data_IF_108129775638
#
_entry.id   IF_108129775638
#
_cell.length_a   1.000
_cell.length_b   1.000
_cell.length_c   1.000
_cell.angle_alpha   90.00
_cell.angle_beta   90.00
_cell.angle_gamma   90.00
#
_symmetry.space_group_name_H-M   'P 1'
#
loop_
_entity.id
_entity.type
_entity.pdbx_description
1 polymer ?
#
# COMPACT_ATOMS: atom_id res chain seq x y z
N UNK A 1 17.17 2.46 -32.61
CA UNK A 1 15.32 3.44 -31.49
C UNK A 1 15.83 3.32 -30.58
N UNK A 2 15.91 4.16 -29.79
CA UNK A 2 16.24 4.53 -28.13
C UNK A 2 14.73 3.45 -27.52
N UNK A 3 14.96 3.17 -26.13
CA UNK A 3 14.06 2.58 -25.65
C UNK A 3 12.44 3.46 -25.28
N UNK A 4 13.30 4.44 -24.92
CA UNK A 4 12.61 5.82 -24.72
C UNK A 4 11.06 5.92 -25.66
N UNK A 5 11.29 6.12 -26.92
CA UNK A 5 11.16 6.12 -28.07
C UNK A 5 9.75 4.63 -28.25
N UNK A 6 10.54 3.62 -27.78
CA UNK A 6 9.74 2.56 -27.56
C UNK A 6 8.68 2.44 -26.59
N UNK A 7 8.98 2.83 -25.67
CA UNK A 7 8.14 3.14 -24.50
C UNK A 7 6.93 4.10 -24.75
N UNK A 8 7.50 5.12 -25.33
CA UNK A 8 6.17 5.67 -25.79
C UNK A 8 5.32 5.25 -26.80
N UNK A 9 5.46 4.51 -27.83
CA UNK A 9 5.10 3.32 -28.70
C UNK A 9 4.52 2.61 -28.59
N UNK A 10 4.83 1.76 -27.74
CA UNK A 10 4.20 0.45 -27.39
C UNK A 10 4.25 -0.14 -26.26
N UNK A 11 4.40 0.95 -24.92
CA UNK A 11 3.85 0.86 -23.54
C UNK A 11 2.56 1.87 -23.68
N UNK A 12 1.42 1.56 -23.23
CA UNK A 12 0.74 2.12 -23.34
C UNK A 12 0.72 3.11 -21.72
N UNK A 13 0.64 4.71 -22.09
CA UNK A 13 0.78 5.11 -20.51
C UNK A 13 -0.65 5.24 -20.06
N UNK A 14 -0.54 6.46 -19.05
CA UNK A 14 -1.74 6.70 -18.27
C UNK A 14 -1.68 8.36 -17.71
N UNK A 15 -0.98 8.93 -18.44
CA UNK A 15 -0.62 10.27 -18.85
C UNK A 15 -0.05 11.04 -19.93
N UNK A 16 -0.25 12.11 -20.56
CA UNK A 16 -0.02 12.86 -21.17
C UNK A 16 1.67 13.09 -21.29
N UNK A 17 2.51 13.28 -19.89
CA UNK A 17 3.20 13.86 -19.61
C UNK A 17 4.14 12.61 -18.93
N UNK A 18 4.52 11.56 -19.24
CA UNK A 18 5.30 10.66 -18.34
C UNK A 18 6.59 10.98 -17.79
N UNK A 19 6.98 10.51 -17.16
CA UNK A 19 8.52 11.42 -16.30
C UNK A 19 9.70 10.36 -17.73
N UNK A 20 9.25 9.46 -18.11
CA UNK A 20 10.08 8.77 -18.89
C UNK A 20 11.77 8.55 -18.47
N UNK A 21 12.08 8.45 -17.41
CA UNK A 21 12.95 8.27 -17.36
C UNK A 21 13.54 7.03 -17.40
N UNK A 22 14.51 6.67 -17.60
CA UNK A 22 15.49 5.13 -18.39
C UNK A 22 15.78 4.77 -17.10
N UNK A 23 15.06 3.95 -16.12
CA UNK A 23 16.24 3.63 -14.99
C UNK A 23 16.90 1.78 -15.54
N UNK A 24 18.09 1.87 -15.34
CA UNK A 24 18.96 0.53 -15.61
C UNK A 24 19.23 -0.07 -14.35
N UNK A 25 18.98 0.29 -13.42
CA UNK A 25 20.04 -0.15 -12.34
C UNK A 25 19.29 0.32 -10.95
N UNK A 26 18.90 -0.50 -9.87
CA UNK A 26 18.32 -0.20 -8.65
C UNK A 26 19.14 -1.18 -7.32
N UNK A 27 19.75 -0.31 -6.31
CA UNK A 27 20.35 -1.03 -5.50
C UNK A 27 20.46 -0.45 -4.02
N UNK A 28 20.44 -0.73 -2.71
CA UNK A 28 19.85 -0.03 -1.32
C UNK A 28 18.61 0.74 -1.58
N UNK A 29 19.06 2.47 -1.02
CA UNK A 29 17.94 3.54 -1.80
C UNK A 29 18.52 3.99 -2.81
N UNK A 30 18.85 3.33 -4.31
CA UNK A 30 19.54 4.36 -5.20
C UNK A 30 18.96 3.71 -6.26
N UNK A 31 18.47 4.94 -7.31
CA UNK A 31 18.35 4.38 -8.66
C UNK A 31 19.23 4.86 -9.62
N UNK A 32 19.56 4.36 -10.61
CA UNK A 32 20.53 4.66 -11.99
C UNK A 32 19.96 4.86 -13.07
N UNK A 33 19.79 6.31 -14.06
CA UNK A 33 19.10 6.45 -15.20
C UNK A 33 20.19 5.72 -16.46
N UNK A 34 19.83 5.63 -17.53
CA UNK A 34 20.67 5.08 -19.05
C UNK A 34 22.16 6.33 -19.42
N UNK A 35 21.77 7.39 -18.34
CA UNK A 35 22.91 8.29 -18.58
C UNK A 35 23.96 8.24 -17.12
N UNK A 36 23.69 7.04 -16.29
CA UNK A 36 24.28 7.08 -15.20
C UNK A 36 24.25 8.11 -14.23
N UNK A 37 23.01 8.73 -14.15
CA UNK A 37 22.55 9.92 -12.96
C UNK A 37 22.48 9.22 -12.25
N UNK A 38 22.43 9.77 -10.64
CA UNK A 38 21.92 8.37 -9.51
C UNK A 38 20.66 9.40 -9.11
N UNK A 39 19.89 8.61 -8.11
CA UNK A 39 18.60 9.24 -7.53
C UNK A 39 18.59 8.45 -6.41
N UNK A 40 18.64 9.40 -5.25
CA UNK A 40 17.75 8.72 -4.33
C UNK A 40 16.61 8.48 -3.66
N UNK A 41 16.12 7.09 -3.87
CA UNK A 41 14.57 6.78 -4.28
C UNK A 41 13.47 7.08 -2.42
N UNK A 42 13.01 8.34 -2.85
CA UNK A 42 12.35 8.92 -1.66
C UNK A 42 10.91 8.64 -2.04
N UNK A 43 10.25 7.49 -2.45
CA UNK A 43 8.81 6.87 -2.87
C UNK A 43 8.91 5.09 -2.63
N UNK A 44 10.03 4.68 -2.81
CA UNK A 44 10.08 3.11 -2.82
C UNK A 44 9.21 2.30 -3.45
N UNK A 45 8.79 2.88 -4.98
CA UNK A 45 8.06 2.18 -5.58
C UNK A 45 6.82 2.29 -5.14
N UNK A 46 6.19 3.26 -4.50
CA UNK A 46 5.55 3.73 -3.94
C UNK A 46 4.87 2.92 -2.65
N UNK A 47 5.74 3.03 -1.51
CA UNK A 47 5.74 2.12 -0.36
C UNK A 47 5.65 0.33 -0.69
N UNK A 48 6.59 -0.20 -1.64
CA UNK A 48 6.60 -1.37 -2.07
C UNK A 48 7.99 -1.89 -1.92
N UNK A 49 9.12 -1.27 -2.07
CA UNK A 49 10.59 -1.20 -1.65
C UNK A 49 10.88 -0.92 -0.98
N UNK A 50 9.96 -1.14 0.85
CA UNK A 50 10.37 -0.84 1.78
C UNK A 50 11.85 -1.35 2.54
N UNK A 51 12.32 -2.21 1.69
CA UNK A 51 13.64 -3.07 2.91
C UNK A 51 14.87 -2.30 1.31
N UNK A 52 14.57 -1.20 0.67
CA UNK A 52 15.09 -1.00 -0.29
C UNK A 52 15.83 -1.70 -1.87
N UNK A 53 16.29 -1.82 -2.83
CA UNK A 53 16.13 -2.23 -4.17
C UNK A 53 17.46 -3.56 -3.91
N UNK A 54 16.44 -4.78 -4.44
CA UNK A 54 18.25 -6.17 -4.51
C UNK A 54 18.45 -6.36 -3.34
N UNK A 55 18.51 -6.71 -2.19
CA UNK A 55 18.61 -7.27 -0.73
C UNK A 55 18.89 -8.19 -1.22
N UNK A 56 19.91 -8.86 -0.81
CA UNK A 56 20.99 -10.30 -0.81
C UNK A 56 19.88 -11.06 -0.74
N UNK A 57 19.01 -11.14 0.71
CA UNK A 57 18.09 -12.22 1.03
C UNK A 57 16.92 -12.62 -0.08
N UNK A 58 16.33 -11.28 -0.78
CA UNK A 58 15.08 -11.42 -1.84
C UNK A 58 15.82 -12.28 -2.24
N UNK A 59 16.41 -11.99 -3.01
CA UNK A 59 17.77 -12.55 -4.23
C UNK A 59 17.94 -13.83 -4.36
N UNK A 60 18.44 -14.17 -2.85
CA UNK A 60 18.65 -15.58 -2.77
C UNK A 60 17.49 -16.17 -2.74
N UNK A 61 16.61 -15.97 -1.88
CA UNK A 61 15.08 -16.57 -1.77
C UNK A 61 14.77 -16.72 -2.82
N UNK A 62 14.61 -15.75 -3.88
CA UNK A 62 14.19 -16.00 -5.48
C UNK A 62 14.32 -17.23 -5.98
N UNK A 63 16.07 -17.34 -6.37
CA UNK A 63 16.84 -17.99 -7.32
C UNK A 63 16.72 -19.16 -6.28
N UNK A 64 16.77 -19.65 -5.27
CA UNK A 64 16.52 -20.91 -4.22
C UNK A 64 15.10 -21.10 -4.66
N UNK A 65 14.12 -20.50 -5.02
CA UNK A 65 12.80 -20.88 -5.28
C UNK A 65 12.67 -21.19 -6.68
N UNK A 66 13.39 -20.45 -7.85
CA UNK A 66 13.25 -20.60 -8.94
C UNK A 66 14.02 -22.02 -9.37
N UNK A 67 15.03 -21.89 -9.20
CA UNK A 67 15.90 -23.46 -8.98
C UNK A 67 14.77 -24.55 -8.64
N UNK A 68 14.05 -24.87 -7.72
CA UNK A 68 12.81 -25.87 -6.93
C UNK A 68 11.84 -25.83 -8.18
N UNK A 69 10.91 -24.60 -8.62
CA UNK A 69 10.03 -24.42 -9.60
C UNK A 69 9.22 -22.91 -9.47
N UNK A 70 9.10 -22.78 -10.57
CA UNK A 70 8.61 -21.08 -10.80
C UNK A 70 6.69 -21.45 -10.27
N UNK A 71 6.33 -22.11 -10.59
CA UNK A 71 4.69 -21.96 -10.35
C UNK A 71 4.20 -23.79 -10.99
N UNK A 72 3.08 -23.84 -9.53
CA UNK A 72 1.95 -25.08 -10.13
C UNK A 72 0.66 -24.12 -9.74
N UNK A 73 -0.10 -25.46 -9.67
CA UNK A 73 -1.41 -24.90 -9.39
C UNK A 73 -1.55 -24.60 -7.67
N UNK A 74 -2.12 -23.53 -7.50
CA UNK A 74 -1.89 -22.43 -6.27
C UNK A 74 -3.32 -23.20 -5.86
N UNK A 75 -4.83 -22.24 -5.70
CA UNK A 75 -6.41 -22.50 -5.55
C UNK A 75 -6.32 -23.55 -4.25
N UNK A 76 -5.24 -23.44 -3.52
CA UNK A 76 -5.71 -24.24 -2.08
C UNK A 76 -5.59 -25.49 -1.83
N UNK A 77 -5.14 -26.50 -3.13
CA UNK A 77 -5.40 -27.62 -3.46
C UNK A 77 -4.04 -28.85 -3.20
N UNK A 78 -2.97 -27.82 -3.33
CA UNK A 78 -1.41 -28.24 -3.43
C UNK A 78 -0.83 -27.79 -2.70
N UNK A 79 0.03 -28.62 -1.26
CA UNK A 79 0.96 -28.13 -0.29
C UNK A 79 1.58 -27.22 -1.16
N UNK A 80 2.03 -25.86 -1.05
CA UNK A 80 3.51 -25.34 -1.41
C UNK A 80 4.07 -24.58 -0.27
N UNK A 81 5.36 -25.47 0.40
CA UNK A 81 6.11 -24.50 1.38
C UNK A 81 6.28 -23.15 1.06
N UNK A 82 6.55 -22.19 0.30
CA UNK A 82 7.02 -20.62 0.23
C UNK A 82 5.82 -20.25 0.65
N UNK A 83 4.16 -20.74 0.62
CA UNK A 83 2.63 -20.21 0.67
C UNK A 83 2.61 -20.21 2.00
N UNK A 84 2.64 -21.32 2.49
CA UNK A 84 2.57 -22.13 4.14
C UNK A 84 3.42 -21.43 5.22
N UNK A 85 4.82 -21.22 4.70
CA UNK A 85 5.54 -20.72 5.44
C UNK A 85 5.22 -18.93 5.18
N UNK A 86 5.09 -18.57 4.33
CA UNK A 86 4.56 -16.77 4.39
C UNK A 86 3.53 -16.98 5.30
N UNK A 87 2.22 -17.77 4.87
CA UNK A 87 1.05 -17.43 5.64
C UNK A 87 1.53 -17.59 7.30
N UNK A 88 2.09 -18.36 7.38
CA UNK A 88 2.43 -19.20 8.92
C UNK A 88 3.21 -17.61 10.19
N UNK A 89 4.39 -16.99 8.56
CA UNK A 89 4.89 -15.88 9.14
C UNK A 89 3.84 -14.99 9.68
N UNK A 90 2.54 -14.68 8.68
CA UNK A 90 1.87 -13.70 8.90
C UNK A 90 1.01 -14.02 10.09
N UNK A 91 0.59 -15.22 9.78
CA UNK A 91 -0.78 -15.06 11.45
C UNK A 91 0.22 -15.54 12.24
N UNK A 92 1.14 -15.39 12.65
CA UNK A 92 2.32 -15.14 14.09
C UNK A 92 2.84 -14.06 14.58
N UNK A 93 2.25 -13.05 13.65
CA UNK A 93 2.81 -11.40 13.76
C UNK A 93 1.28 -10.86 13.57
N UNK A 94 0.11 -11.30 13.98
CA UNK A 94 -1.39 -11.20 13.91
C UNK A 94 -2.07 -11.25 15.03
N UNK A 95 -3.20 -10.90 15.39
CA UNK A 95 -3.98 -11.15 16.15
C UNK A 95 -4.90 -12.92 16.06
N UNK A 96 -4.80 -13.50 16.92
CA UNK A 96 -5.46 -14.51 16.66
C UNK A 96 -6.49 -14.74 15.81
N UNK A 97 -7.34 -13.84 15.48
CA UNK A 97 -8.56 -14.14 14.82
C UNK A 97 -8.41 -13.66 13.54
N UNK A 98 -7.22 -13.18 13.09
CA UNK A 98 -6.50 -13.67 11.52
C UNK A 98 -5.50 -14.27 11.06
N UNK A 99 -5.80 -15.33 11.40
CA UNK A 99 -5.41 -16.86 11.25
C UNK A 99 -5.12 -17.44 10.22
N UNK A 100 -6.17 -16.99 8.83
CA UNK A 100 -6.28 -17.59 7.60
C UNK A 100 -5.80 -16.52 6.62
N UNK A 101 -4.81 -16.56 5.61
CA UNK A 101 -4.48 -16.13 4.34
C UNK A 101 -4.50 -16.37 2.84
N UNK A 102 -5.48 -15.68 2.35
CA UNK A 102 -6.20 -15.79 1.13
C UNK A 102 -5.08 -15.30 -0.08
N UNK A 103 -3.89 -15.86 -0.44
CA UNK A 103 -3.11 -15.07 -1.64
C UNK A 103 -3.39 -14.24 -3.02
N UNK A 104 -3.30 -13.41 -3.61
CA UNK A 104 -3.64 -12.59 -4.32
C UNK A 104 -2.24 -12.18 -5.53
N UNK A 105 -2.66 -11.86 -6.37
CA UNK A 105 -1.34 -11.30 -7.34
C UNK A 105 -1.19 -9.44 -6.59
N UNK A 106 -2.43 -9.05 -6.11
CA UNK A 106 -2.12 -7.50 -6.02
C UNK A 106 -3.13 -7.14 -4.50
N UNK A 107 -2.83 -5.23 -4.02
CA UNK A 107 -3.75 -5.14 -3.51
C UNK A 107 -5.38 -4.88 -4.14
N UNK A 108 -5.41 -4.86 -5.37
CA UNK A 108 -6.94 -4.18 -6.03
C UNK A 108 -7.74 -5.67 -5.86
N UNK A 109 -6.97 -6.87 -6.17
CA UNK A 109 -7.25 -8.60 -6.12
C UNK A 109 -7.58 -8.92 -4.21
N UNK A 110 -6.61 -8.37 -3.42
CA UNK A 110 -6.85 -8.41 -2.23
C UNK A 110 -8.35 -7.66 -1.61
N UNK A 111 -8.38 -6.35 -2.09
CA UNK A 111 -9.86 -5.87 -1.67
C UNK A 111 -11.10 -6.39 -2.44
N UNK A 112 -10.95 -7.00 -3.93
CA UNK A 112 -11.96 -8.00 -4.59
C UNK A 112 -12.55 -9.19 -3.37
N UNK A 113 -11.59 -9.44 -2.87
CA UNK A 113 -11.55 -10.67 -2.11
C UNK A 113 -12.03 -10.43 -0.71
N UNK A 114 -11.60 -9.75 -0.11
CA UNK A 114 -12.33 -9.31 0.84
C UNK A 114 -13.65 -8.28 0.91
N UNK A 115 -14.14 -7.98 -0.12
CA UNK A 115 -15.57 -7.41 -0.60
C UNK A 115 -16.45 -8.98 -0.75
N UNK A 116 -16.41 -9.70 -1.64
CA UNK A 116 -16.75 -10.91 -1.42
C UNK A 116 -16.92 -11.88 -0.35
N UNK A 117 -15.76 -12.00 0.41
CA UNK A 117 -16.32 -12.29 1.08
C UNK A 117 -16.89 -11.78 2.19
N UNK A 118 -16.77 -10.56 2.50
CA UNK A 118 -17.55 -9.65 3.45
C UNK A 118 -18.87 -9.77 3.38
N UNK A 119 -19.35 -9.47 1.68
CA UNK A 119 -20.75 -9.86 1.31
C UNK A 119 -21.04 -11.39 1.37
N UNK A 120 -20.74 -12.62 1.43
CA UNK A 120 -20.35 -13.79 1.28
C UNK A 120 -21.02 -14.30 2.93
N UNK A 121 -20.22 -13.99 3.60
CA UNK A 121 -20.46 -14.28 5.30
C UNK A 121 -21.62 -13.55 5.41
N UNK A 122 -21.81 -12.29 5.75
CA UNK A 122 -22.91 -11.62 5.72
C UNK A 122 -24.34 -11.87 5.11
N UNK A 123 -24.01 -12.07 4.17
CA UNK A 123 -25.54 -12.24 2.97
C UNK A 123 -25.95 -10.83 2.97
N UNK A 124 -24.92 -9.78 2.98
CA UNK A 124 -25.96 -8.60 3.11
C UNK A 124 -25.24 -7.63 1.43
N UNK A 125 -25.43 -6.48 0.85
CA UNK A 125 -25.05 -6.04 0.09
C UNK A 125 -24.12 -4.92 -0.37
N UNK A 126 -24.64 -3.74 0.61
CA UNK A 126 -24.39 -2.58 1.34
C UNK A 126 -22.18 -2.96 1.34
N UNK A 127 -21.62 -1.93 0.75
CA UNK A 127 -20.39 -1.85 1.39
C UNK A 127 -20.15 0.13 1.21
N UNK A 128 -19.94 0.12 2.98
CA UNK A 128 -19.52 1.98 3.26
C UNK A 128 -18.10 1.96 2.98
N UNK A 129 -17.77 2.98 1.91
CA UNK A 129 -16.43 3.38 2.18
C UNK A 129 -15.82 4.78 2.26
N UNK A 130 -14.78 5.54 2.22
CA UNK A 130 -15.03 6.48 2.26
C UNK A 130 -13.84 7.57 1.05
N UNK A 131 -14.36 8.55 0.87
CA UNK A 131 -13.66 10.06 0.00
C UNK A 131 -12.37 9.75 0.04
N UNK A 132 -12.17 10.06 -1.14
CA UNK A 132 -10.13 9.76 -1.36
C UNK A 132 -9.67 9.33 -1.17
N UNK A 133 -10.22 7.52 -1.27
CA UNK A 133 -9.34 6.32 -0.24
C UNK A 133 -9.11 6.01 -1.87
N UNK A 134 -8.07 4.70 -1.60
CA UNK A 134 -7.31 4.09 -2.54
C UNK A 134 -7.41 2.86 -2.14
N UNK A 135 -8.18 2.21 -2.94
CA UNK A 135 -8.19 0.62 -2.79
C UNK A 135 -8.31 -0.15 -3.91
N UNK A 136 -7.54 0.48 -5.08
CA UNK A 136 -7.37 -0.21 -6.58
C UNK A 136 -7.88 0.17 -7.58
N UNK A 137 -7.96 -0.22 -9.39
CA UNK A 137 -8.19 -0.06 -9.93
C UNK A 137 -8.84 -0.97 -10.88
N UNK A 138 -9.24 -2.13 -10.20
CA UNK A 138 -10.30 -3.18 -10.68
C UNK A 138 -11.96 -2.37 -10.74
N UNK A 139 -12.80 -3.10 -11.03
CA UNK A 139 -13.91 -2.70 -10.75
C UNK A 139 -15.12 -2.37 -9.54
N UNK A 140 -14.80 -3.58 -8.96
CA UNK A 140 -14.77 -3.33 -7.43
C UNK A 140 -14.13 -2.92 -6.51
N UNK A 141 -12.67 -2.85 -6.47
CA UNK A 141 -12.03 -1.75 -5.69
C UNK A 141 -12.15 -0.64 -6.27
N UNK A 142 -12.46 -0.02 -7.54
CA UNK A 142 -12.71 1.42 -8.14
C UNK A 142 -13.84 1.71 -7.28
N UNK A 143 -14.95 0.93 -7.31
CA UNK A 143 -16.30 1.19 -6.93
C UNK A 143 -16.55 1.92 -5.31
N UNK A 144 -15.19 1.29 -4.57
CA UNK A 144 -15.40 1.60 -3.15
C UNK A 144 -14.02 2.57 -2.53
N UNK A 145 -13.64 3.50 -4.06
CA UNK A 145 -12.83 4.02 -3.43
C UNK A 145 -12.58 5.25 -4.76
N UNK A 146 -11.55 6.11 -4.41
CA UNK A 146 -11.57 7.24 -5.33
C UNK A 146 -12.30 8.07 -5.56
N UNK A 147 -12.29 9.08 -6.91
CA UNK A 147 -13.03 10.71 -6.68
C UNK A 147 -13.70 10.05 -7.88
N UNK A 148 -15.00 10.80 -7.50
CA UNK A 148 -16.23 10.83 -8.81
C UNK A 148 -15.54 11.33 -10.63
N UNK A 149 -14.55 11.83 -10.88
CA UNK A 149 -13.92 11.96 -11.68
C UNK A 149 -13.28 10.69 -12.34
N UNK A 150 -12.57 10.01 -11.53
CA UNK A 150 -11.94 8.85 -11.48
C UNK A 150 -12.74 7.55 -12.27
N UNK A 151 -14.12 7.82 -11.51
CA UNK A 151 -15.06 6.84 -11.73
C UNK A 151 -15.79 7.11 -13.33
N UNK A 152 -16.33 7.82 -13.43
CA UNK A 152 -17.43 8.56 -14.73
C UNK A 152 -17.10 7.79 -15.71
N UNK A 153 -16.15 7.76 -16.18
CA UNK A 153 -15.95 6.96 -17.26
C UNK A 153 -15.48 5.29 -17.61
N UNK A 154 -16.20 4.81 -15.91
CA UNK A 154 -15.74 3.19 -15.73
C UNK A 154 -16.94 2.74 -15.68
N UNK A 155 -18.25 3.81 -15.53
CA UNK A 155 -19.90 3.37 -15.33
C UNK A 155 -20.52 2.68 -16.44
N UNK A 156 -21.66 1.45 -15.55
CA UNK A 156 -21.93 1.37 -14.39
C UNK A 156 -20.70 0.08 -13.53
N UNK A 157 -20.33 0.95 -11.93
CA UNK A 157 -19.97 0.17 -11.47
C UNK A 157 -20.54 -0.37 -10.15
N UNK A 158 -19.87 -1.32 -9.60
CA UNK A 158 -20.77 -2.13 -8.70
C UNK A 158 -21.60 -1.59 -7.86
N UNK A 159 -23.31 -1.82 -7.64
CA UNK A 159 -24.24 -1.12 -6.99
C UNK A 159 -23.76 -1.29 -5.04
N UNK A 160 -25.07 -0.65 -4.55
CA UNK A 160 -24.80 -0.63 -3.35
C UNK A 160 -23.15 -0.10 -2.60
N UNK A 161 -22.88 0.80 -3.28
CA UNK A 161 -21.74 1.37 -2.19
C UNK A 161 -21.99 3.10 -1.56
N UNK A 162 -21.77 3.01 -0.76
CA UNK A 162 -21.78 4.25 0.11
C UNK A 162 -20.43 4.46 0.49
N UNK A 163 -19.98 6.35 0.04
CA UNK A 163 -19.17 6.55 0.09
C UNK A 163 -19.28 7.83 0.87
N UNK A 164 -18.88 7.93 2.27
CA UNK A 164 -18.42 8.81 3.08
C UNK A 164 -17.27 10.00 3.30
N UNK A 165 -17.51 11.11 4.13
CA UNK A 165 -16.37 11.85 4.73
C UNK A 165 -15.53 10.91 5.93
N UNK A 166 -14.27 10.64 5.69
CA UNK A 166 -13.66 10.50 6.55
C UNK A 166 -12.94 11.71 7.64
N UNK A 167 -13.15 10.88 8.91
CA UNK A 167 -13.35 11.48 10.13
C UNK A 167 -14.88 11.74 10.20
N UNK A 168 -15.72 11.94 9.45
CA UNK A 168 -16.52 12.55 9.76
C UNK A 168 -17.95 11.64 10.89
N UNK A 169 -18.26 11.49 12.21
CA UNK A 169 -18.92 11.29 12.57
C UNK A 169 -20.77 10.26 11.98
N UNK A 170 -20.95 11.13 11.28
CA UNK A 170 -22.43 10.67 10.64
C UNK A 170 -22.06 9.49 9.43
N UNK A 171 -20.67 9.45 9.53
CA UNK A 171 -20.30 7.94 8.67
C UNK A 171 -20.65 6.54 9.89
N UNK A 172 -20.64 7.13 11.15
CA UNK A 172 -21.36 5.68 11.98
C UNK A 172 -22.54 5.89 12.16
N UNK A 173 -23.29 6.70 12.27
CA UNK A 173 -24.51 6.67 11.73
C UNK A 173 -25.29 6.25 10.43
N UNK A 174 -24.45 6.02 9.41
CA UNK A 174 -24.67 5.39 8.53
C UNK A 174 -24.92 4.03 8.71
N UNK A 175 -24.21 3.41 9.27
CA UNK A 175 -23.92 1.65 9.47
C UNK A 175 -25.61 1.08 9.87
N UNK A 176 -25.71 0.05 9.37
CA UNK A 176 -26.84 -0.31 9.38
C UNK A 176 -26.88 -1.92 9.24
N UNK A 177 -28.33 -2.58 9.53
CA UNK A 177 -28.51 -4.10 9.18
C UNK A 177 -28.37 -4.48 7.61
N UNK A 178 -28.06 -3.44 6.77
CA UNK A 178 -28.01 -3.65 5.51
C UNK A 178 -26.60 -3.71 5.25
N UNK A 179 -25.62 -3.23 5.84
CA UNK A 179 -24.34 -3.09 5.54
C UNK A 179 -23.68 -4.31 5.97
N UNK A 180 -22.63 -4.67 4.43
CA UNK A 180 -21.78 -6.12 4.09
C UNK A 180 -20.93 -5.51 5.09
N UNK A 181 -19.71 -4.31 4.68
CA UNK A 181 -18.58 -4.23 5.24
C UNK A 181 -18.58 -2.59 5.12
N UNK A 182 -17.46 -2.08 5.96
CA UNK A 182 -17.20 -0.63 6.18
C UNK A 182 -15.35 -1.43 5.41
N UNK A 183 -15.13 -0.38 4.56
CA UNK A 183 -13.73 -1.10 4.38
C UNK A 183 -13.21 0.71 4.27
N UNK A 184 -11.86 0.64 4.92
CA UNK A 184 -10.98 1.93 5.07
C UNK A 184 -9.17 1.86 5.43
N UNK A 185 -9.02 2.39 4.91
CA UNK A 185 -7.53 2.88 5.16
C UNK A 185 -7.18 3.10 7.01
N UNK A 186 -6.56 2.94 7.26
CA UNK A 186 -5.89 3.23 8.53
C UNK A 186 -5.26 4.30 8.26
N UNK A 187 -4.85 4.87 7.95
CA UNK A 187 -4.37 6.32 7.51
C UNK A 187 -4.45 6.59 5.69
N UNK A 188 -5.28 7.47 5.74
CA UNK A 188 -5.46 7.70 4.14
C UNK A 188 -4.51 8.20 3.21
N UNK A 189 -3.40 7.06 2.76
CA UNK A 189 -2.41 7.76 2.44
C UNK A 189 -2.49 8.56 0.92
N UNK A 190 -2.70 8.07 -0.01
CA UNK A 190 -3.49 9.12 -1.15
C UNK A 190 -3.92 10.18 -1.22
N UNK A 191 -4.75 10.39 -0.17
CA UNK A 191 -5.26 11.96 0.54
C UNK A 191 -4.54 12.97 1.06
N UNK A 192 -3.28 12.67 0.86
CA UNK A 192 -1.87 13.29 1.45
C UNK A 192 -1.67 13.14 2.69
N UNK A 193 -1.42 12.04 3.31
CA UNK A 193 -1.19 11.17 4.67
C UNK A 193 -2.50 12.03 5.62
N UNK A 194 -3.74 11.69 5.41
CA UNK A 194 -4.32 12.03 6.61
C UNK A 194 -5.28 10.64 7.57
N UNK A 195 -4.50 11.01 8.89
CA UNK A 195 -4.36 10.13 9.78
C UNK A 195 -6.01 10.09 10.59
N UNK A 196 -6.51 9.25 11.01
CA UNK A 196 -7.66 9.12 11.79
C UNK A 196 -7.80 9.82 13.04
N UNK A 197 -9.26 10.73 13.48
CA UNK A 197 -9.52 11.08 15.09
C UNK A 197 -9.36 9.58 15.44
N UNK A 198 -8.45 9.11 16.61
CA UNK A 198 -8.49 7.64 17.48
C UNK A 198 -9.98 7.39 17.74
N UNK A 199 -10.91 8.54 18.51
CA UNK A 199 -12.08 7.69 18.77
C UNK A 199 -12.82 7.26 17.40
N UNK A 200 -12.78 7.87 15.93
CA UNK A 200 -13.92 7.47 14.81
C UNK A 200 -13.09 6.12 14.37
N UNK A 201 -11.95 5.66 14.10
CA UNK A 201 -12.04 4.34 14.20
C UNK A 201 -12.27 3.11 14.97
N UNK A 202 -12.35 3.53 16.48
CA UNK A 202 -12.76 2.39 17.27
C UNK A 202 -14.54 2.60 17.29
N UNK A 203 -15.22 3.97 17.29
CA UNK A 203 -16.38 3.98 16.89
C UNK A 203 -17.14 3.50 15.66
N UNK A 204 -16.82 3.41 14.37
CA UNK A 204 -16.90 2.59 13.14
C UNK A 204 -16.77 0.97 13.55
N UNK A 205 -15.50 0.41 13.84
CA UNK A 205 -15.44 -0.71 14.87
C UNK A 205 -16.65 -1.19 15.48
N UNK A 206 -16.98 -0.61 16.17
CA UNK A 206 -18.12 -0.79 17.56
C UNK A 206 -19.36 -1.18 16.53
N UNK A 207 -19.56 0.29 15.55
CA UNK A 207 -20.31 0.14 14.82
C UNK A 207 -21.24 -1.30 13.81
N UNK A 208 -20.05 -1.62 13.66
CA UNK A 208 -19.88 -2.69 12.38
C UNK A 208 -20.23 -3.72 13.31
N UNK A 209 -19.93 -4.24 14.34
CA UNK A 209 -20.17 -5.63 15.38
C UNK A 209 -21.18 -5.34 15.84
N UNK A 210 -21.97 -4.17 16.32
CA UNK A 210 -23.43 -4.09 16.82
C UNK A 210 -24.45 -4.10 15.55
N UNK A 211 -24.34 -4.01 14.58
CA UNK A 211 -25.00 -4.28 13.64
C UNK A 211 -24.63 -5.40 12.34
N UNK A 212 -23.24 -6.37 12.72
CA UNK A 212 -23.21 -7.69 12.27
C UNK A 212 -22.37 -7.32 10.74
N UNK A 213 -21.69 -5.93 10.52
CA UNK A 213 -20.89 -6.07 9.37
C UNK A 213 -19.39 -5.98 9.58
N UNK A 214 -18.89 -6.54 8.50
CA UNK A 214 -17.55 -6.72 8.43
C UNK A 214 -16.59 -5.42 8.29
N UNK A 215 -15.66 -5.71 9.03
CA UNK A 215 -14.47 -4.27 9.22
C UNK A 215 -13.62 -4.43 8.76
N UNK A 216 -12.86 -4.29 7.17
CA UNK A 216 -12.04 -3.96 6.45
C UNK A 216 -10.97 -3.07 6.39
N UNK A 217 -10.24 -3.21 6.55
CA UNK A 217 -8.86 -2.72 7.03
C UNK A 217 -7.71 -2.83 5.84
N UNK A 218 -7.98 -1.62 4.90
CA UNK A 218 -6.74 -1.62 4.30
C UNK A 218 -5.23 -1.41 4.09
N UNK A 219 -4.45 -2.11 4.57
CA UNK A 219 -2.86 -1.89 4.92
C UNK A 219 -2.13 -1.84 3.77
N UNK A 220 -2.46 -1.77 2.39
CA UNK A 220 -1.55 -2.22 1.36
C UNK A 220 -0.69 -0.90 1.35
N UNK A 221 -0.66 -0.06 1.61
CA UNK A 221 0.21 0.95 1.88
C UNK A 221 1.13 1.91 3.34
N UNK A 222 -0.02 1.04 4.35
CA UNK A 222 0.40 1.28 5.70
C UNK A 222 1.48 0.33 6.25
N UNK A 223 1.13 -0.69 5.88
CA UNK A 223 1.80 -2.07 6.60
C UNK A 223 3.22 -2.35 6.08
N UNK A 224 3.88 -3.63 6.81
CA UNK A 224 5.02 -3.32 6.92
C UNK A 224 5.84 -2.82 6.99
N UNK A 225 6.11 -2.14 8.74
CA UNK A 225 7.06 -1.37 8.74
C UNK A 225 6.87 0.00 8.44
N UNK A 226 6.36 0.80 7.44
CA UNK A 226 6.23 2.25 6.78
C UNK A 226 5.48 2.84 7.93
N UNK A 227 4.61 2.38 8.45
CA UNK A 227 4.19 3.59 9.80
C UNK A 227 4.92 3.26 11.21
N UNK A 228 5.82 2.77 11.35
CA UNK A 228 6.78 2.09 12.55
C UNK A 228 6.28 1.66 13.57
N UNK A 229 5.33 0.33 12.96
CA UNK A 229 4.97 -0.60 13.07
C UNK A 229 5.04 -1.76 12.37
N UNK A 230 4.66 -3.28 12.28
CA UNK A 230 4.61 -3.61 11.46
C UNK A 230 3.10 -3.72 10.44
N UNK A 231 1.91 -3.75 10.90
CA UNK A 231 1.15 -2.94 11.05
C UNK A 231 0.45 -1.80 11.33
N UNK A 232 -0.06 -0.62 10.87
CA UNK A 232 -0.37 0.60 11.51
C UNK A 232 -1.52 0.68 12.51
N UNK A 233 -2.08 -0.63 12.36
CA UNK A 233 -3.53 -1.09 13.55
C UNK A 233 -2.83 -1.39 14.81
N UNK A 234 -1.91 -1.34 14.81
CA UNK A 234 -1.26 -1.99 16.06
C UNK A 234 -1.38 -0.09 17.31
N UNK A 235 -0.78 0.66 16.06
CA UNK A 235 -1.49 1.71 16.71
C UNK A 235 -2.42 2.20 17.49
N UNK A 236 -3.44 1.54 16.94
CA UNK A 236 -4.51 2.14 16.90
C UNK A 236 -5.59 1.52 17.59
N UNK A 237 -5.27 0.60 18.81
CA UNK A 237 -5.49 -0.53 19.57
C UNK A 237 -7.51 -1.05 18.91
N UNK A 238 -7.21 -1.35 17.60
CA UNK A 238 -8.27 -1.95 17.30
C UNK A 238 -7.57 -3.39 16.53
N UNK A 239 -8.85 -4.26 16.02
CA UNK A 239 -8.49 -5.61 15.29
C UNK A 239 -9.45 -4.87 14.55
N UNK A 240 -9.16 -5.62 12.89
CA UNK A 240 -10.41 -5.79 11.85
C UNK A 240 -10.56 -7.29 11.63
N UNK A 241 -11.96 -7.25 11.10
CA UNK A 241 -12.43 -8.65 10.77
C UNK A 241 -11.25 -9.11 9.77
N UNK A 242 -11.02 -8.48 8.71
CA UNK A 242 -10.60 -8.39 6.80
C UNK A 242 -9.53 -7.72 7.47
N UNK A 243 -8.14 -8.10 6.92
CA UNK A 243 -6.46 -7.38 6.77
C UNK A 243 -6.42 -7.48 5.23
N UNK A 244 -6.20 -6.26 5.01
CA UNK A 244 -5.68 -6.52 3.51
C UNK A 244 -4.30 -5.77 3.28
N UNK A 245 -3.58 -6.36 2.21
CA UNK A 245 -1.96 -6.31 2.17
C UNK A 245 -1.76 -6.21 0.76
N UNK A 246 -0.98 -5.64 0.47
CA UNK A 246 -0.27 -5.44 -0.81
C UNK A 246 1.07 -5.07 -0.49
N UNK A 247 1.64 -4.56 -1.81
CA UNK A 247 2.94 -3.91 -2.36
C UNK A 247 3.91 -4.28 -1.52
N UNK A 248 4.08 -3.68 -0.39
CA UNK A 248 6.02 -4.26 0.56
C UNK A 248 5.24 -5.74 1.20
N UNK A 249 4.26 -6.39 0.85
CA UNK A 249 4.18 -8.11 1.15
C UNK A 249 5.15 -8.34 0.15
N UNK A 250 5.13 -8.15 -1.15
CA UNK A 250 5.75 -8.70 -1.78
C UNK A 250 7.08 -8.87 -2.08
N UNK A 251 7.64 -8.13 -1.02
CA UNK A 251 9.24 -7.71 -1.61
C UNK A 251 9.75 -7.63 -2.27
N UNK A 252 8.99 -6.65 -3.49
CA UNK A 252 9.26 -6.14 -4.38
C UNK A 252 8.69 -6.88 -5.56
N UNK A 253 8.13 -8.42 -5.56
CA UNK A 253 7.67 -9.20 -6.17
C UNK A 253 5.68 -9.00 -6.33
N UNK A 254 5.04 -9.23 -7.48
CA UNK A 254 3.61 -8.97 -7.22
C UNK A 254 2.99 -9.74 -6.72
N UNK A 255 2.12 -9.11 -4.91
CA UNK A 255 1.76 -10.07 -4.37
C UNK A 255 1.15 -9.70 -3.71
N UNK A 256 -0.70 -9.95 -3.23
CA UNK A 256 -1.29 -8.89 -2.44
C UNK A 256 -1.62 -10.11 -1.56
N UNK A 257 -2.51 -9.78 -0.49
CA UNK A 257 -3.30 -10.83 0.15
C UNK A 257 -4.49 -9.96 0.96
N UNK A 258 -5.79 -11.22 1.48
CA UNK A 258 -6.45 -10.79 2.45
C UNK A 258 -6.54 -11.76 3.69
N UNK A 259 -6.80 -11.03 4.82
CA UNK A 259 -6.29 -12.20 5.97
C UNK A 259 -7.37 -11.92 6.92
N UNK A 260 -8.51 -13.42 7.41
CA UNK A 260 -9.73 -12.98 8.30
C UNK A 260 -9.17 -14.14 9.30
N UNK A 261 -10.89 -14.68 9.71
CA UNK A 261 -10.32 -16.24 10.56
C UNK A 261 -11.20 -17.19 9.94
N UNK A 262 -10.69 -18.48 10.19
CA UNK A 262 -10.59 -19.38 9.37
C UNK A 262 -12.11 -19.71 8.96
N UNK A 263 -12.66 -19.57 10.06
CA UNK A 263 -14.23 -20.03 9.45
C UNK A 263 -15.00 -18.78 8.97
N UNK A 264 -14.69 -17.64 8.63
CA UNK A 264 -15.38 -16.77 7.61
C UNK A 264 -14.68 -17.32 6.33
N UNK A 265 -13.19 -17.93 6.48
CA UNK A 265 -12.71 -17.69 5.20
C UNK A 265 -13.19 -19.47 4.46
N UNK A 266 -13.52 -20.04 5.29
CA UNK A 266 -14.19 -21.32 4.88
C UNK A 266 -15.70 -21.17 3.83
N UNK A 267 -16.25 -19.94 4.21
CA UNK A 267 -17.34 -19.37 3.29
C UNK A 267 -16.83 -19.30 1.64
N UNK A 268 -16.26 -19.80 1.36
CA UNK A 268 -15.91 -19.81 0.05
C UNK A 268 -15.36 -21.35 -0.89
N UNK A 269 -15.33 -22.42 0.34
CA UNK A 269 -15.37 -24.02 0.20
C UNK A 269 -16.60 -24.62 -0.25
N UNK A 270 -17.37 -23.80 -0.48
CA UNK A 270 -18.84 -24.10 -0.92
C UNK A 270 -19.69 -23.77 -1.64
N UNK A 271 -20.88 -24.07 -1.84
CA UNK A 271 -21.78 -22.87 -2.67
C UNK A 271 -21.53 -21.77 -3.70
N UNK A 272 -20.38 -21.75 -4.65
CA UNK A 272 -20.16 -23.12 -4.95
C UNK A 272 -18.93 -23.35 -4.97
N UNK A 273 -18.19 -24.74 -4.53
CA UNK A 273 -16.77 -24.94 -4.60
C UNK A 273 -15.70 -24.29 -5.78
N UNK A 274 -15.08 -23.77 -5.57
CA UNK A 274 -14.03 -23.00 -6.30
C UNK A 274 -14.68 -21.16 -6.59
N UNK A 275 -15.58 -21.14 -5.78
CA UNK A 275 -16.41 -19.96 -6.38
C UNK A 275 -15.26 -18.96 -6.33
N UNK A 276 -14.26 -18.80 -5.62
CA UNK A 276 -12.92 -17.18 -5.58
C UNK A 276 -11.59 -17.95 -6.03
N UNK A 277 -11.17 -18.52 -6.86
CA UNK A 277 -9.70 -18.50 -7.48
C UNK A 277 -9.20 -17.47 -7.98
N UNK A 278 -7.76 -17.72 -8.25
CA UNK A 278 -6.76 -17.07 -9.05
C UNK A 278 -5.76 -17.85 -9.21
N UNK A 279 -5.31 -17.61 -10.73
CA UNK A 279 -4.47 -18.90 -11.34
C UNK A 279 -3.32 -18.68 -10.53
N UNK A 280 -2.50 -17.69 -9.99
CA UNK A 280 -1.18 -16.66 -9.93
C UNK A 280 -0.99 -16.42 -8.49
N UNK A 281 -2.09 -16.47 -7.77
CA UNK A 281 -1.90 -15.64 -6.27
C UNK A 281 -1.35 -16.78 -5.49
N UNK A 282 -0.58 -15.75 -4.85
CA UNK A 282 0.33 -16.60 -4.18
C UNK A 282 1.20 -17.58 -4.85
N UNK A 283 1.54 -16.98 -5.72
CA UNK A 283 3.21 -17.39 -6.56
C UNK A 283 4.10 -17.96 -5.51
N UNK A 284 5.32 -19.08 -5.80
CA UNK A 284 5.62 -19.51 -4.69
C UNK A 284 6.81 -18.65 -4.98
N UNK A 285 7.66 -18.15 -5.79
CA UNK A 285 8.69 -17.31 -6.12
C UNK A 285 8.54 -15.69 -5.43
N UNK A 286 7.18 -15.42 -5.49
CA UNK A 286 6.60 -13.91 -5.24
C UNK A 286 6.53 -14.38 -3.01
N UNK A 287 6.01 -15.44 -2.89
CA UNK A 287 5.69 -15.45 -1.10
C UNK A 287 6.82 -16.03 -0.70
N UNK A 288 8.03 -16.44 -1.47
CA UNK A 288 9.40 -16.92 -0.63
C UNK A 288 10.37 -14.98 -0.99
N UNK A 289 9.55 -14.29 -2.05
CA UNK A 289 10.68 -13.11 -1.91
C UNK A 289 9.89 -11.73 -0.78
N UNK A 290 8.21 -12.38 -0.67
CA UNK A 290 7.71 -11.73 0.46
C UNK A 290 8.35 -11.79 2.12
N UNK A 291 8.17 -13.37 1.94
CA UNK A 291 8.54 -14.13 3.26
C UNK A 291 10.44 -13.09 3.56
N UNK A 292 10.90 -13.48 2.88
CA UNK A 292 12.33 -13.05 2.79
C UNK A 292 12.11 -11.36 3.34
N UNK A 293 11.88 -10.69 2.57
CA UNK A 293 11.30 -9.51 3.19
C UNK A 293 11.32 -9.03 4.12
N UNK A 294 9.73 -9.87 4.92
CA UNK A 294 9.13 -9.38 5.92
C UNK A 294 10.25 -10.19 6.92
N UNK A 295 10.98 -11.07 7.03
CA UNK A 295 12.42 -11.59 7.74
C UNK A 295 13.52 -10.33 8.01
N UNK A 296 13.78 -9.36 6.74
CA UNK A 296 14.52 -8.90 6.78
C UNK A 296 13.89 -7.06 7.69
N UNK A 297 13.09 -7.00 7.58
CA UNK A 297 12.56 -5.96 8.69
C UNK A 297 12.64 -6.33 9.80
N UNK A 298 12.32 -7.60 10.14
CA UNK A 298 12.97 -7.96 11.78
C UNK A 298 14.34 -8.39 12.20
N UNK A 299 14.55 -8.86 11.34
CA UNK A 299 16.38 -9.15 11.67
C UNK A 299 17.34 -7.97 11.57
N UNK A 300 16.17 -7.12 11.08
CA UNK A 300 17.51 -5.91 10.65
C UNK A 300 17.04 -4.82 11.47
N UNK A 301 15.87 -4.90 12.63
CA UNK A 301 15.00 -4.00 13.36
C UNK A 301 14.98 -2.84 12.53
N UNK A 302 14.63 -2.59 11.09
CA UNK A 302 14.17 -1.30 10.36
C UNK A 302 13.78 -0.27 10.89
N UNK A 303 12.25 -0.71 11.80
CA UNK A 303 10.94 0.20 12.51
C UNK A 303 11.96 0.70 13.76
N UNK A 304 13.08 -0.04 14.53
CA UNK A 304 13.15 0.63 15.30
C UNK A 304 14.08 2.35 14.70
N UNK A 305 14.36 2.41 13.75
CA UNK A 305 15.31 3.22 13.25
C UNK A 305 14.41 4.87 12.45
N UNK A 306 13.01 4.55 12.19
CA UNK A 306 12.05 5.39 11.88
C UNK A 306 11.58 6.52 12.86
N UNK A 307 11.65 6.41 14.02
CA UNK A 307 11.29 7.67 14.82
C UNK A 307 12.85 8.57 14.44
N UNK A 308 13.94 8.26 14.63
CA UNK A 308 15.45 9.09 14.41
C UNK A 308 15.34 9.02 12.90
N UNK A 309 15.09 9.14 11.80
CA UNK A 309 14.74 9.46 10.58
C UNK A 309 13.70 10.80 10.44
N UNK A 310 12.35 10.02 10.75
CA UNK A 310 10.83 10.78 11.15
C UNK A 310 11.85 12.14 11.71
N UNK A 311 12.15 12.35 12.65
CA UNK A 311 12.98 13.87 13.28
C UNK A 311 13.83 14.32 12.20
N UNK A 312 14.88 13.79 11.61
CA UNK A 312 16.03 14.28 10.78
C UNK A 312 14.74 15.17 9.59
N UNK A 313 13.72 14.70 9.32
CA UNK A 313 12.69 15.37 7.98
C UNK A 313 11.89 16.57 8.73
N UNK A 314 11.40 16.17 9.96
CA UNK A 314 10.56 16.47 10.83
C UNK A 314 11.29 18.30 11.24
N UNK A 315 12.51 17.99 11.30
CA UNK A 315 12.99 19.29 11.86
C UNK A 315 13.93 19.84 10.88
N UNK A 316 14.36 19.46 9.90
CA UNK A 316 14.59 19.93 8.95
C UNK A 316 14.28 20.37 7.88
N UNK A 317 13.16 19.91 7.95
CA UNK A 317 11.88 20.46 6.72
C UNK A 317 10.84 21.60 7.17
N UNK A 318 11.49 22.93 7.68
CA UNK A 318 11.13 23.97 7.85
C UNK A 318 11.69 24.81 7.15
N UNK A 319 10.09 25.24 6.57
CA UNK A 319 10.30 26.71 5.04
C UNK A 319 9.02 27.40 4.95
N UNK A 320 9.36 28.73 4.58
CA UNK A 320 7.69 29.55 4.32
C UNK A 320 7.28 29.02 3.43
N UNK A 321 7.75 28.07 2.32
CA UNK A 321 7.20 27.61 1.14
C UNK A 321 6.41 26.44 1.35
N UNK A 322 6.70 25.74 2.60
CA UNK A 322 6.04 24.86 3.13
C UNK A 322 4.72 24.83 3.86
N UNK A 323 3.44 24.54 3.27
CA UNK A 323 2.08 25.21 4.12
C UNK A 323 2.11 23.96 5.38
N UNK A 324 2.14 22.61 4.96
CA UNK A 324 1.82 22.00 6.25
C UNK A 324 3.07 20.66 5.71
N UNK A 325 3.20 20.10 7.03
CA UNK A 325 3.99 18.59 6.78
C UNK A 325 3.50 17.30 7.64
N UNK A 326 2.89 16.33 6.98
CA UNK A 326 2.20 15.80 7.93
C UNK A 326 2.75 14.29 7.95
N UNK A 327 2.78 13.20 8.59
CA UNK A 327 3.20 11.66 8.49
C UNK A 327 2.80 10.77 9.41
N UNK A 328 2.96 9.58 9.04
CA UNK A 328 2.58 8.33 9.47
C UNK A 328 4.12 8.07 9.54
N UNK A 329 4.67 7.38 10.54
CA UNK A 329 6.20 7.29 10.51
C UNK A 329 6.61 7.76 9.32
N UNK A 330 7.43 6.88 8.05
CA UNK A 330 8.12 7.41 6.98
C UNK A 330 6.97 7.51 5.73
N UNK A 331 6.23 7.79 5.81
CA UNK A 331 4.73 7.87 5.09
C UNK A 331 4.56 9.61 5.21
N UNK A 332 5.21 10.21 4.82
CA UNK A 332 5.43 11.71 4.81
C UNK A 332 4.43 12.78 3.34
N UNK A 333 3.94 13.56 3.89
CA UNK A 333 3.30 14.66 2.90
C UNK A 333 4.02 16.43 3.43
N UNK A 334 4.40 16.71 2.18
CA UNK A 334 4.96 18.03 2.19
C UNK A 334 3.82 18.53 1.15
N UNK A 335 2.80 19.68 1.86
CA UNK A 335 1.94 20.56 1.37
C UNK A 335 2.63 21.60 1.27
N UNK A 336 2.36 22.06 -0.56
CA UNK A 336 2.71 23.25 -0.67
C UNK A 336 1.41 24.26 -1.00
N UNK A 337 1.41 25.38 -1.29
CA UNK A 337 0.71 26.32 -1.43
C UNK A 337 -0.50 26.45 -2.83
N UNK A 338 0.57 25.76 -3.83
CA UNK A 338 -0.41 25.33 -5.06
C UNK A 338 0.21 24.01 -5.57
N UNK A 339 -0.70 23.31 -6.63
CA UNK A 339 -0.10 22.20 -7.32
C UNK A 339 0.85 22.92 -8.33
N UNK A 340 0.60 23.73 -9.00
CA UNK A 340 1.92 24.53 -9.85
C UNK A 340 3.23 24.61 -8.68
N UNK A 341 3.82 25.14 -7.79
CA UNK A 341 4.51 25.18 -7.09
C UNK A 341 4.99 23.54 -7.00
N UNK A 342 4.52 22.31 -6.21
CA UNK A 342 4.74 21.29 -5.70
C UNK A 342 4.95 20.06 -7.28
N UNK A 343 4.48 20.62 -8.87
CA UNK A 343 5.32 20.32 -9.54
C UNK A 343 6.59 20.63 -10.13
N UNK A 344 6.56 21.86 -9.92
CA UNK A 344 7.88 22.70 -10.01
C UNK A 344 8.99 22.04 -9.17
N UNK A 345 8.40 22.22 -7.84
CA UNK A 345 9.63 21.68 -7.11
C UNK A 345 9.94 20.69 -7.41
N UNK A 346 8.97 19.41 -7.55
CA UNK A 346 9.20 17.90 -7.48
C UNK A 346 9.98 17.47 -9.06
N UNK A 347 9.74 18.56 -10.05
CA UNK A 347 10.97 18.42 -11.35
C UNK A 347 12.17 18.79 -10.63
N UNK A 348 12.61 20.19 -10.10
CA UNK A 348 13.74 20.79 -9.92
C UNK A 348 14.69 19.20 -9.02
N UNK A 349 13.73 19.05 -8.02
CA UNK A 349 14.25 17.77 -6.88
C UNK A 349 14.88 16.60 -7.96
N UNK A 350 13.99 16.03 -9.09
CA UNK A 350 14.54 14.67 -9.67
C UNK A 350 15.67 15.62 -10.18
N UNK A 351 15.64 16.76 -11.26
CA UNK A 351 17.11 17.37 -11.83
C UNK A 351 18.42 17.55 -10.91
N UNK A 352 17.78 17.21 -9.28
CA UNK A 352 18.90 17.09 -8.40
C UNK A 352 19.53 16.03 -7.89
N UNK A 353 18.31 15.02 -8.37
CA UNK A 353 18.99 13.44 -8.19
C UNK A 353 18.03 13.14 -6.66
N UNK A 354 17.14 13.82 -6.46
CA UNK A 354 15.67 13.11 -5.35
C UNK A 354 14.93 12.89 -6.29
N UNK A 355 14.39 11.09 -6.12
CA UNK A 355 12.85 10.49 -7.01
C UNK A 355 11.92 10.74 -5.90
N UNK A 356 11.78 11.97 -6.48
CA UNK A 356 10.34 12.04 -5.21
C UNK A 356 8.94 12.32 -6.59
N UNK A 357 7.50 11.87 -5.77
CA UNK A 357 6.43 12.33 -6.54
C UNK A 357 5.03 13.05 -5.88
N UNK A 358 3.52 13.01 -6.22
CA UNK A 358 2.90 13.69 -5.50
C UNK A 358 1.63 12.32 -5.42
N UNK A 359 0.56 12.96 -4.33
CA UNK A 359 -0.39 12.16 -4.24
C UNK A 359 -1.62 12.12 -4.84
N UNK A 360 -2.36 11.08 -5.50
CA UNK A 360 -3.57 11.08 -6.56
C UNK A 360 -4.33 11.85 -6.04
N UNK A 361 -5.01 12.11 -5.16
CA UNK A 361 -5.82 13.23 -4.09
C UNK A 361 -5.81 14.73 -3.51
N UNK A 362 -3.99 14.25 -3.55
CA UNK A 362 -3.38 15.60 -3.03
C UNK A 362 -2.49 16.06 -3.95
N UNK A 363 -2.42 16.65 -5.02
CA UNK A 363 -1.77 17.12 -6.02
C UNK A 363 -0.93 18.43 -5.77
N UNK A 364 -1.15 18.94 -4.28
CA UNK A 364 -0.68 20.38 -3.95
C UNK A 364 0.49 19.43 -3.14
N UNK A 365 0.53 18.45 -3.05
CA UNK A 365 1.45 17.57 -2.07
C UNK A 365 2.40 16.85 -2.51
N UNK A 366 3.98 16.73 -2.21
CA UNK A 366 5.10 16.15 -2.48
C UNK A 366 5.00 14.88 -1.52
N UNK A 367 5.11 13.53 -2.31
CA UNK A 367 5.16 12.64 -1.37
C UNK A 367 6.34 12.21 -0.99
N UNK A 368 7.01 11.68 0.73
CA UNK A 368 8.25 11.05 0.90
C UNK A 368 7.87 9.96 1.48
N UNK A 369 8.23 8.97 0.81
CA UNK A 369 8.09 7.68 1.51
C UNK A 369 9.07 6.32 0.97
N UNK A 370 10.59 7.41 1.38
CA UNK A 370 11.98 6.11 1.33
C UNK A 370 11.92 4.76 1.96
N UNK A 371 12.55 4.13 1.31
CA UNK A 371 12.80 2.83 1.91
C UNK A 371 13.29 3.30 3.43
N UNK A 372 13.42 2.23 4.17
CA UNK A 372 13.45 2.06 5.64
C UNK A 372 14.64 1.88 6.20
N UNK A 373 15.27 1.55 4.97
CA UNK A 373 16.69 1.35 5.38
C UNK A 373 17.53 2.69 4.78
N UNK A 374 16.38 3.68 4.77
CA UNK A 374 17.46 4.88 4.65
C UNK A 374 18.75 5.34 5.66
N UNK A 375 19.40 5.93 5.16
CA UNK A 375 20.72 6.25 6.53
C UNK A 375 20.03 7.58 7.01
N UNK A 376 20.67 7.63 8.11
CA UNK A 376 20.30 9.45 9.26
C UNK A 376 21.42 10.14 7.89
N UNK A 377 22.17 9.57 7.12
CA UNK A 377 23.35 10.88 6.19
C UNK A 377 22.80 11.44 4.91
N UNK A 378 21.56 10.09 4.14
CA UNK A 378 20.83 10.27 3.09
C UNK A 378 19.77 11.07 3.36
N UNK A 379 19.12 10.99 4.71
CA UNK A 379 17.89 11.67 5.10
C UNK A 379 18.81 13.21 5.15
N UNK A 380 19.38 13.62 5.89
CA UNK A 380 19.60 14.86 6.25
C UNK A 380 20.29 15.47 4.70
N UNK A 381 20.77 14.57 3.69
CA UNK A 381 21.16 14.93 2.05
C UNK A 381 20.06 15.59 1.31
N UNK A 382 19.00 14.51 1.57
CA UNK A 382 17.57 14.37 1.22
C UNK A 382 17.12 15.96 1.50
N UNK A 383 17.09 16.51 2.62
CA UNK A 383 16.43 17.66 2.95
C UNK A 383 17.49 19.17 2.83
N UNK A 384 18.40 18.39 2.86
CA UNK A 384 19.43 19.89 1.85
C UNK A 384 19.06 20.20 0.72
N UNK A 385 18.90 18.88 -0.32
CA UNK A 385 18.78 19.14 -1.61
C UNK A 385 17.13 19.82 -1.55
N UNK A 386 16.30 19.79 -0.58
CA UNK A 386 14.74 20.15 -0.79
C UNK A 386 15.12 21.51 -0.24
N UNK A 387 15.57 21.96 0.54
CA UNK A 387 15.84 23.41 1.08
C UNK A 387 16.32 24.37 0.08
N UNK A 388 17.52 23.38 -0.74
CA UNK A 388 18.12 24.53 -1.55
C UNK A 388 17.55 24.43 -3.16
N UNK A 389 16.54 24.14 -2.93
CA UNK A 389 15.47 24.16 -4.38
C UNK A 389 14.40 25.06 -4.09
N UNK A 390 13.82 24.82 -2.17
CA UNK A 390 12.95 26.06 -1.85
C UNK A 390 13.51 27.43 -1.51
N UNK A 391 14.66 27.47 -1.59
CA UNK A 391 15.37 28.74 -1.59
C UNK A 391 15.42 29.65 -3.14
N UNK A 392 15.67 28.43 -4.20
CA UNK A 392 15.32 28.57 -5.73
C UNK A 392 14.07 29.63 -5.92
#
# INVERSE_FOLDING_TARGET
>A
MHHRQLFLRHVAQTSDAPLAIEITQAAGNWLWDADGKKYLDLISGIAVSNIGHGHSAVKSAINDQVDKYMHVMVYGEIVQSPQVQYATWLTNHLPSTLNSVYFVNSGSEAVEGAIKLAKRVTGKTEIISFRNSYHGSTMGALSVGNTEERKNAFRPLIPDNTVLTYNDPAAIQAISSRTAAVIIEPIQAEAGVITPNSEFLQQLREACSTHGAMFILDECQTGFGRTGTLFAFEQMNLVPDILVLGKAVGGGMPLGCFIADIASMQAFTHDPVLGHITTFGGHPVCCAAGLAAAQVLEDEKLMEHIPNLLQVFTSKLQHPKIKSFRHAGLLMAVEFYSVEDNFSIIKKLIDKGLFVDWFLFATDCMRLAPPLTLTRHEAEHACEIILAVLNE
#
